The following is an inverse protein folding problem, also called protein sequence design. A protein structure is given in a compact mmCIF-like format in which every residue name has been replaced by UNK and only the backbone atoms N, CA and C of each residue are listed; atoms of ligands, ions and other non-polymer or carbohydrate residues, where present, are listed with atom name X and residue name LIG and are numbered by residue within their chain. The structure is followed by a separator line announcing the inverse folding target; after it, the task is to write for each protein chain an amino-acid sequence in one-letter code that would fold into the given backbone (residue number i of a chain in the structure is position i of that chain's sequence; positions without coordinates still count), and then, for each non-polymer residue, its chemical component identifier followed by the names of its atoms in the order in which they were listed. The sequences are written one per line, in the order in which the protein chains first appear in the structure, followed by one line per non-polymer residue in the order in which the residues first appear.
data_IF_774261894925
#
_entry.id   IF_774261894925
#
_cell.length_a   1.000
_cell.length_b   1.000
_cell.length_c   1.000
_cell.angle_alpha   90.00
_cell.angle_beta   90.00
_cell.angle_gamma   90.00
#
_symmetry.space_group_name_H-M   'P 1'
#
loop_
_entity.id
_entity.type
_entity.pdbx_description
1 polymer ?
#
# COMPACT_ATOMS: atom_id res chain seq x y z
N UNK A 1 -18.96 12.16 8.40
CA UNK A 1 -17.88 12.44 7.43
C UNK A 1 -17.02 11.84 7.53
N UNK A 2 -15.97 11.49 6.80
CA UNK A 2 -15.09 10.86 6.53
C UNK A 2 -13.76 11.01 7.40
N UNK A 3 -13.12 10.02 8.41
CA UNK A 3 -12.01 10.70 9.09
C UNK A 3 -10.64 9.50 9.46
N UNK A 4 -9.85 9.89 9.35
CA UNK A 4 -8.51 9.11 9.46
C UNK A 4 -8.12 8.96 10.47
N UNK A 5 -7.87 7.43 11.07
CA UNK A 5 -7.75 6.98 12.23
C UNK A 5 -5.90 6.58 11.91
N UNK A 6 -5.17 6.75 12.80
CA UNK A 6 -4.08 5.91 12.58
C UNK A 6 -3.71 5.31 14.06
N UNK A 7 -2.89 3.80 13.55
CA UNK A 7 -2.62 2.77 14.43
C UNK A 7 -1.04 2.45 14.24
N UNK A 8 -0.50 2.71 15.50
CA UNK A 8 1.53 2.53 15.56
C UNK A 8 1.62 1.08 15.99
N UNK A 9 1.92 0.47 14.82
CA UNK A 9 2.34 -0.91 15.07
C UNK A 9 3.74 -1.20 15.43
N UNK A 10 3.98 -1.97 15.86
CA UNK A 10 5.71 -2.79 15.50
C UNK A 10 5.94 -2.95 14.23
N UNK A 11 7.05 -2.09 13.72
CA UNK A 11 7.02 -2.43 12.42
C UNK A 11 6.71 -2.15 11.07
N UNK A 12 5.69 -1.40 11.39
CA UNK A 12 5.12 -0.18 10.72
C UNK A 12 3.87 0.32 11.44
N UNK A 13 3.44 1.65 11.25
CA UNK A 13 2.00 2.68 10.97
C UNK A 13 1.30 2.24 9.63
N UNK A 14 -0.12 2.39 10.44
CA UNK A 14 -1.01 2.21 9.49
C UNK A 14 -2.00 3.13 9.53
N UNK A 15 -2.87 3.61 8.63
CA UNK A 15 -4.01 4.21 8.44
C UNK A 15 -4.70 4.17 7.85
N UNK A 16 -6.57 4.32 8.35
CA UNK A 16 -7.39 4.23 7.50
C UNK A 16 -8.43 5.14 7.48
N UNK A 17 -9.06 5.06 6.70
CA UNK A 17 -10.44 6.49 6.57
C UNK A 17 -11.63 5.42 6.32
N UNK A 18 -12.22 6.10 7.81
CA UNK A 18 -13.75 5.52 7.76
C UNK A 18 -14.96 6.61 7.51
N UNK A 19 -15.96 6.16 6.87
CA UNK A 19 -16.95 6.63 6.84
C UNK A 19 -18.04 5.27 6.81
N UNK A 20 -18.51 5.91 8.85
CA UNK A 20 -18.88 4.97 9.30
C UNK A 20 -18.48 3.73 9.97
N UNK A 21 -18.78 2.75 9.43
CA UNK A 21 -18.30 1.46 9.94
C UNK A 21 -17.31 1.05 8.04
N UNK A 22 -17.44 1.50 7.48
CA UNK A 22 -16.97 0.99 5.48
C UNK A 22 -15.42 1.88 6.10
N UNK A 23 -14.48 0.73 5.42
CA UNK A 23 -12.92 1.63 5.14
C UNK A 23 -13.23 2.12 3.44
N UNK A 24 -12.89 3.10 3.79
CA UNK A 24 -13.04 3.78 2.34
C UNK A 24 -11.47 4.17 1.74
N UNK A 25 -10.02 4.12 2.43
CA UNK A 25 -8.92 3.94 2.34
C UNK A 25 -8.46 3.62 3.20
N UNK A 26 -6.98 3.00 2.64
CA UNK A 26 -5.98 2.59 3.56
C UNK A 26 -4.48 2.68 2.89
N UNK A 27 -3.35 3.42 3.99
CA UNK A 27 -2.17 3.60 4.06
C UNK A 27 -1.43 2.44 5.05
N UNK A 28 -0.18 2.12 4.34
CA UNK A 28 1.01 1.22 5.50
C UNK A 28 2.18 1.93 4.83
N UNK A 29 3.04 2.38 6.25
CA UNK A 29 4.17 3.22 6.44
C UNK A 29 5.22 2.30 7.19
N UNK A 30 6.00 1.17 6.57
CA UNK A 30 7.27 0.68 7.50
C UNK A 30 8.12 1.22 7.72
N UNK A 31 8.45 1.23 8.95
CA UNK A 31 9.62 1.85 9.76
C UNK A 31 11.08 2.24 9.22
N UNK A 32 11.90 3.11 8.92
CA UNK A 32 12.83 3.35 8.16
C UNK A 32 12.81 3.69 6.80
N UNK A 33 11.47 3.54 6.25
CA UNK A 33 11.03 3.57 5.24
C UNK A 33 11.02 5.65 4.50
N UNK A 34 11.64 5.98 3.53
CA UNK A 34 11.13 6.80 3.01
C UNK A 34 9.95 7.07 2.75
N UNK A 35 8.99 8.22 2.60
CA UNK A 35 7.56 8.62 2.31
C UNK A 35 7.62 9.85 1.46
N UNK A 36 6.81 9.70 0.10
CA UNK A 36 6.44 11.47 -0.33
C UNK A 36 5.97 12.16 0.64
N UNK A 37 5.98 13.11 0.75
CA UNK A 37 6.02 14.53 1.30
C UNK A 37 7.51 14.70 2.55
N UNK A 38 8.29 14.19 2.52
CA UNK A 38 9.45 13.79 3.36
C UNK A 38 9.86 14.91 3.42
N UNK A 39 10.91 15.88 3.79
CA UNK A 39 11.52 16.64 3.73
C UNK A 39 13.23 15.62 4.02
N UNK A 40 14.22 15.73 3.00
CA UNK A 40 15.42 15.26 3.06
C UNK A 40 16.57 16.28 2.36
N UNK A 41 17.76 16.07 3.05
CA UNK A 41 19.23 16.51 2.12
C UNK A 41 19.84 15.78 2.07
N UNK A 42 20.23 15.98 0.57
CA UNK A 42 20.68 15.02 -0.28
C UNK A 42 22.14 15.97 -0.79
N UNK A 43 23.40 15.18 -0.56
CA UNK A 43 24.55 16.04 -1.46
C UNK A 43 24.57 15.32 -2.68
N UNK A 44 24.25 15.94 -4.04
CA UNK A 44 24.18 16.00 -5.26
C UNK A 44 25.45 15.54 -5.84
N UNK A 45 25.35 14.09 -6.36
CA UNK A 45 26.53 13.15 -6.46
C UNK A 45 27.07 13.37 -8.62
N UNK A 46 25.46 13.27 -8.98
CA UNK A 46 25.77 12.75 -10.51
C UNK A 46 24.45 14.11 -10.78
N UNK A 47 24.60 14.78 -11.97
CA UNK A 47 23.96 15.68 -12.61
C UNK A 47 23.63 15.47 -13.98
N UNK A 48 22.45 15.39 -14.41
CA UNK A 48 22.32 14.86 -15.97
C UNK A 48 21.32 15.79 -16.54
N UNK A 49 21.27 17.42 -16.81
CA UNK A 49 20.66 18.34 -17.40
C UNK A 49 19.88 18.97 -15.92
N UNK A 50 17.91 18.06 -15.70
CA UNK A 50 17.59 18.65 -14.53
C UNK A 50 17.00 17.48 -13.79
N UNK A 51 17.58 16.29 -14.21
CA UNK A 51 18.27 15.40 -13.48
C UNK A 51 19.49 14.65 -12.75
N UNK A 52 19.42 13.95 -11.43
CA UNK A 52 20.63 13.90 -11.11
C UNK A 52 20.37 12.73 -9.72
N UNK A 53 21.56 12.19 -9.24
CA UNK A 53 21.69 11.44 -8.10
C UNK A 53 22.37 11.87 -7.03
N UNK A 54 21.23 12.00 -5.77
CA UNK A 54 21.72 12.50 -4.58
C UNK A 54 22.52 11.16 -3.60
N UNK A 55 22.94 11.74 -2.47
CA UNK A 55 23.28 10.90 -1.41
C UNK A 55 22.80 11.46 -0.10
N UNK A 56 21.94 10.70 0.37
CA UNK A 56 21.64 11.05 1.67
C UNK A 56 22.52 10.64 3.07
N UNK A 57 22.38 11.35 4.33
CA UNK A 57 23.56 11.36 5.08
C UNK A 57 23.92 10.10 5.88
N UNK A 58 22.84 9.08 5.77
CA UNK A 58 22.67 7.67 5.89
C UNK A 58 23.31 6.76 4.73
N UNK A 59 23.86 7.11 3.73
CA UNK A 59 24.18 6.38 2.91
C UNK A 59 23.38 6.42 2.04
N UNK A 60 21.40 6.33 1.48
CA UNK A 60 20.96 5.91 1.10
C UNK A 60 20.89 6.56 -0.54
N UNK A 61 20.58 6.38 -1.54
CA UNK A 61 21.06 7.24 -2.82
C UNK A 61 19.23 7.35 -3.63
N UNK A 62 19.43 8.59 -3.56
CA UNK A 62 18.00 9.17 -4.25
C UNK A 62 18.14 9.67 -5.51
N UNK A 63 17.28 9.64 -6.69
CA UNK A 63 16.92 10.49 -7.87
C UNK A 63 16.30 11.66 -7.69
N UNK A 64 17.11 12.54 -8.50
CA UNK A 64 16.58 13.98 -8.13
C UNK A 64 16.10 14.67 -9.68
N UNK A 65 14.81 15.09 -9.63
CA UNK A 65 14.28 15.57 -10.96
C UNK A 65 14.04 17.08 -10.31
N UNK A 66 13.63 17.79 -11.53
CA UNK A 66 13.66 19.44 -11.64
C UNK A 66 14.74 20.29 -10.68
N UNK A 67 15.90 19.87 -11.34
CA UNK A 67 17.22 20.17 -10.94
C UNK A 67 17.58 21.76 -11.35
N UNK A 68 17.50 22.91 -10.49
CA UNK A 68 17.91 24.25 -11.23
C UNK A 68 19.23 23.94 -11.96
N UNK A 69 19.62 24.98 -12.82
CA UNK A 69 20.67 24.82 -13.78
C UNK A 69 21.71 25.22 -13.18
N UNK A 70 21.79 26.08 -12.20
CA UNK A 70 22.57 26.24 -11.37
C UNK A 70 22.91 25.28 -10.01
N UNK A 71 22.64 24.03 -10.27
CA UNK A 71 22.85 22.62 -9.22
C UNK A 71 24.16 22.48 -9.70
N UNK A 72 24.81 22.27 -8.68
CA UNK A 72 26.58 21.43 -9.06
C UNK A 72 26.43 20.28 -8.06
N UNK A 73 27.21 19.13 -8.57
CA UNK A 73 27.58 18.14 -8.23
C UNK A 73 28.41 18.84 -6.98
N UNK A 74 28.49 18.14 -5.52
CA UNK A 74 29.43 17.77 -4.06
C UNK A 74 28.28 19.13 -3.53
N UNK A 75 26.91 19.80 -4.05
CA UNK A 75 26.14 20.74 -3.32
C UNK A 75 25.07 20.01 -2.48
N UNK A 76 25.10 20.35 -1.60
CA UNK A 76 23.60 19.61 -0.76
C UNK A 76 22.45 20.31 -0.54
N UNK A 77 21.30 19.75 -1.76
CA UNK A 77 19.99 19.91 -1.98
C UNK A 77 18.88 20.02 -1.14
N UNK A 78 18.40 20.63 -0.47
CA UNK A 78 16.71 20.28 0.41
C UNK A 78 16.08 20.05 -0.54
N UNK A 79 15.41 18.92 -0.50
CA UNK A 79 14.55 18.12 -1.46
C UNK A 79 13.23 17.72 -0.70
N UNK A 80 12.03 17.62 -1.19
CA UNK A 80 11.03 16.77 -1.47
C UNK A 80 10.69 15.31 -1.42
N UNK A 81 10.58 14.12 -1.22
CA UNK A 81 10.47 13.01 -1.69
C UNK A 81 9.32 12.87 -1.74
N UNK A 82 9.03 13.20 -3.41
CA UNK A 82 7.61 12.61 -4.28
C UNK A 82 7.22 11.12 -4.46
N UNK A 83 8.21 10.00 -4.53
CA UNK A 83 7.64 8.97 -4.48
C UNK A 83 8.97 7.76 -3.51
N UNK A 84 7.97 7.15 -2.36
CA UNK A 84 9.58 6.04 -1.65
C UNK A 84 9.56 5.50 -2.59
N UNK A 85 10.64 4.29 -2.13
CA UNK A 85 11.28 3.03 -2.92
C UNK A 85 10.38 2.22 -3.19
N UNK A 86 10.71 1.81 -4.14
CA UNK A 86 9.79 0.28 -4.77
C UNK A 86 10.68 -0.13 -5.32
N UNK A 87 10.33 -1.54 -4.64
CA UNK A 87 10.77 -2.91 -5.45
C UNK A 87 9.85 -3.78 -6.45
N UNK A 88 10.28 -3.89 -7.30
CA UNK A 88 9.42 -5.08 -8.43
C UNK A 88 10.52 -6.09 -8.56
N UNK A 89 9.57 -7.22 -9.26
CA UNK A 89 10.35 -8.04 -10.17
C UNK A 89 11.63 -8.06 -11.23
N UNK A 90 12.86 -8.19 -10.82
CA UNK A 90 14.08 -7.74 -10.99
C UNK A 90 14.42 -6.00 -11.07
N UNK A 91 13.30 -5.63 -10.36
CA UNK A 91 14.39 -3.94 -10.30
C UNK A 91 14.11 -3.47 -9.01
N UNK A 92 15.07 -2.47 -8.63
CA UNK A 92 14.68 -1.56 -7.28
C UNK A 92 14.33 -0.72 -8.19
N UNK A 93 13.58 0.24 -7.84
CA UNK A 93 13.18 2.19 -8.38
C UNK A 93 13.45 2.76 -6.80
N UNK A 94 14.66 3.30 -7.14
CA UNK A 94 14.99 4.61 -6.12
C UNK A 94 14.59 5.39 -5.62
N UNK A 95 14.03 6.03 -4.40
CA UNK A 95 13.47 7.49 -4.41
C UNK A 95 13.26 8.02 -5.12
N UNK A 96 12.47 8.94 -5.64
CA UNK A 96 12.28 9.87 -6.26
C UNK A 96 12.12 11.22 -5.73
N UNK A 97 12.78 12.39 -5.40
CA UNK A 97 12.48 13.38 -4.95
C UNK A 97 12.73 14.73 -5.97
N UNK A 98 12.52 16.16 -5.60
CA UNK A 98 12.73 17.00 -6.07
C UNK A 98 12.96 18.07 -4.98
N UNK A 99 13.48 19.55 -5.73
CA UNK A 99 13.93 20.26 -4.70
C UNK A 99 12.24 20.95 -4.24
N UNK A 100 12.63 21.59 -3.15
CA UNK A 100 11.74 22.00 -2.25
C UNK A 100 10.41 22.52 -3.17
N UNK A 101 11.47 23.82 -3.43
CA UNK A 101 10.89 25.21 -4.49
C UNK A 101 9.90 24.57 -5.52
N UNK A 102 10.32 23.34 -6.03
CA UNK A 102 9.60 22.97 -6.98
C UNK A 102 8.51 21.86 -6.91
N UNK A 103 8.36 21.57 -5.46
CA UNK A 103 6.66 20.83 -4.71
C UNK A 103 5.57 21.55 -4.70
N UNK A 104 5.05 21.92 -5.35
CA UNK A 104 3.74 23.17 -5.10
C UNK A 104 2.63 22.02 -4.24
N UNK A 105 2.22 22.42 -3.29
CA UNK A 105 0.83 21.90 -3.05
C UNK A 105 1.08 20.17 -2.62
N UNK A 106 1.95 20.03 -1.19
CA UNK A 106 2.11 18.90 -0.68
C UNK A 106 1.05 18.59 0.36
N UNK A 107 0.33 17.51 0.04
CA UNK A 107 -0.33 17.37 0.97
C UNK A 107 0.23 17.21 2.42
N UNK A 108 -0.95 17.31 3.28
CA UNK A 108 -0.34 16.94 4.71
C UNK A 108 0.08 15.72 4.71
N UNK A 109 0.66 14.81 5.70
CA UNK A 109 1.13 13.45 5.55
C UNK A 109 0.18 13.28 6.81
N UNK A 110 -1.26 12.14 6.31
CA UNK A 110 -1.70 11.35 6.78
C UNK A 110 -1.13 10.72 8.33
N UNK A 111 0.16 10.34 8.59
CA UNK A 111 0.10 9.73 9.73
C UNK A 111 0.98 10.86 10.59
N UNK A 112 0.98 11.98 9.95
CA UNK A 112 1.58 12.83 11.49
C UNK A 112 -0.23 14.07 11.57
N UNK A 113 -0.89 14.49 10.57
CA UNK A 113 -2.05 14.77 10.43
C UNK A 113 -3.52 14.53 11.76
N UNK A 114 -3.60 12.83 11.50
CA UNK A 114 -4.88 12.06 11.65
C UNK A 114 -4.89 11.45 13.30
N UNK A 115 -5.91 11.31 13.79
CA UNK A 115 -6.10 10.37 15.10
C UNK A 115 -5.48 9.47 14.95
N UNK A 116 -4.88 9.64 15.84
CA UNK A 116 -3.76 8.21 16.52
C UNK A 116 -4.40 7.29 17.72
N UNK A 117 -4.89 6.29 17.17
CA UNK A 117 -5.95 5.30 17.96
C UNK A 117 -4.79 4.50 18.07
N UNK A 118 -5.59 3.31 19.90
CA UNK A 118 -5.06 2.70 20.18
C UNK A 118 -4.91 0.98 19.14
N UNK A 119 -6.15 1.03 18.74
CA UNK A 119 -6.08 -0.13 17.89
C UNK A 119 -7.64 0.56 17.02
N UNK A 120 -7.55 -0.05 15.58
CA UNK A 120 -8.72 0.15 14.66
C UNK A 120 -9.95 -0.77 15.43
N UNK A 121 -11.34 -0.83 14.80
CA UNK A 121 -12.21 -0.96 14.93
C UNK A 121 -11.86 -2.91 14.51
N UNK A 122 -12.46 -3.44 15.18
CA UNK A 122 -12.55 -4.87 15.49
C UNK A 122 -12.77 -5.21 13.24
N UNK A 123 -11.58 -5.94 12.70
CA UNK A 123 -12.15 -6.11 11.27
C UNK A 123 -11.64 -5.25 10.14
N UNK A 124 -11.77 -4.10 10.21
CA UNK A 124 -11.62 -3.01 9.46
C UNK A 124 -9.89 -3.57 8.46
N UNK A 125 -9.13 -3.62 9.64
CA UNK A 125 -7.41 -3.63 9.01
C UNK A 125 -7.65 -5.52 8.08
N UNK A 126 -8.05 -5.97 9.00
CA UNK A 126 -7.96 -6.99 8.83
C UNK A 126 -8.80 -8.07 7.04
N UNK A 127 -9.96 -6.96 7.10
CA UNK A 127 -10.78 -7.22 5.30
C UNK A 127 -9.72 -6.71 4.69
N UNK A 128 -9.38 -5.54 4.52
CA UNK A 128 -8.42 -4.90 3.51
C UNK A 128 -7.38 -5.62 3.61
N UNK A 129 -6.55 -5.92 4.79
CA UNK A 129 -5.67 -7.09 4.67
C UNK A 129 -5.42 -8.29 3.99
N UNK A 130 -6.53 -8.63 4.18
CA UNK A 130 -6.99 -10.08 3.85
C UNK A 130 -7.09 -10.07 2.51
N UNK A 131 -8.19 -8.87 1.65
CA UNK A 131 -8.25 -8.74 0.18
C UNK A 131 -7.20 -8.53 -0.66
N UNK A 132 -5.94 -7.89 0.52
CA UNK A 132 -5.05 -7.18 -0.49
C UNK A 132 -4.16 -8.45 -0.57
N UNK A 133 -3.87 -9.25 0.12
CA UNK A 133 -3.13 -10.91 -0.02
C UNK A 133 -3.62 -11.60 -0.73
N UNK A 134 -5.27 -11.71 -1.06
CA UNK A 134 -5.46 -12.68 -1.71
C UNK A 134 -5.66 -11.67 -3.50
N UNK A 135 -5.53 -10.23 -3.45
CA UNK A 135 -5.82 -10.30 -4.61
C UNK A 135 -6.81 -9.97 -5.56
N UNK A 136 -7.94 -10.89 -4.67
CA UNK A 136 -9.22 -11.26 -5.48
C UNK A 136 -10.68 -10.08 -4.54
N UNK A 137 -11.51 -9.71 -5.04
CA UNK A 137 -12.46 -8.91 -4.53
C UNK A 137 -13.80 -8.91 -4.83
N UNK A 138 -14.17 -9.71 -4.07
CA UNK A 138 -16.06 -9.97 -4.64
C UNK A 138 -16.49 -8.73 -4.72
N UNK A 139 -17.95 -8.92 -5.58
CA UNK A 139 -18.86 -8.00 -5.88
C UNK A 139 -20.17 -8.75 -6.02
N UNK A 140 -21.23 -8.10 -6.14
CA UNK A 140 -22.76 -8.73 -6.33
C UNK A 140 -22.64 -9.20 -7.96
N UNK A 141 -22.55 -10.36 -8.29
CA UNK A 141 -22.44 -11.10 -9.31
C UNK A 141 -21.09 -11.18 -10.30
N UNK A 142 -19.91 -11.39 -9.55
CA UNK A 142 -18.51 -11.64 -10.15
C UNK A 142 -17.47 -10.73 -8.83
N UNK A 143 -16.35 -10.95 -9.24
CA UNK A 143 -15.19 -10.47 -8.35
C UNK A 143 -13.77 -9.84 -9.28
N UNK A 144 -13.26 -8.87 -8.89
CA UNK A 144 -12.36 -8.47 -9.41
C UNK A 144 -11.20 -9.18 -8.87
N UNK A 145 -9.91 -9.50 -10.04
CA UNK A 145 -8.39 -10.12 -9.51
C UNK A 145 -7.31 -8.68 -10.27
N UNK A 146 -6.49 -8.88 -8.88
CA UNK A 146 -5.30 -7.66 -9.08
C UNK A 146 -4.14 -8.13 -9.21
N UNK A 147 -3.51 -7.72 -10.25
CA UNK A 147 -2.03 -8.40 -10.06
C UNK A 147 -0.83 -6.73 -10.35
N UNK A 148 0.06 -7.10 -9.59
CA UNK A 148 0.83 -5.98 -9.82
C UNK A 148 1.97 -6.77 -10.76
N UNK A 149 2.08 -5.89 -11.88
CA UNK A 149 3.59 -6.34 -12.76
C UNK A 149 4.70 -4.71 -12.89
N UNK A 150 5.81 -4.97 -13.28
CA UNK A 150 6.40 -4.34 -13.67
C UNK A 150 6.24 -2.79 -14.30
N UNK A 151 5.06 -3.00 -15.27
CA UNK A 151 4.78 -1.84 -15.98
C UNK A 151 3.42 -1.36 -15.38
N UNK A 152 2.49 -1.66 -15.10
CA UNK A 152 1.52 -1.36 -14.16
C UNK A 152 0.73 -2.17 -13.73
N UNK A 153 -0.07 -1.87 -12.58
CA UNK A 153 -1.40 -3.00 -12.05
C UNK A 153 -2.32 -3.05 -13.06
N UNK A 154 -2.51 -4.55 -12.94
CA UNK A 154 -3.75 -5.06 -13.89
C UNK A 154 -4.89 -5.74 -13.07
N UNK A 155 -6.14 -4.93 -13.14
CA UNK A 155 -7.50 -5.49 -12.59
C UNK A 155 -8.41 -6.08 -14.19
N UNK A 156 -8.21 -7.28 -13.49
CA UNK A 156 -9.08 -8.49 -14.74
C UNK A 156 -10.72 -8.38 -14.17
N UNK A 157 -11.70 -8.48 -14.86
CA UNK A 157 -13.01 -8.91 -14.20
C UNK A 157 -13.55 -10.31 -14.73
N UNK A 158 -14.27 -11.04 -13.45
CA UNK A 158 -14.66 -12.34 -13.89
C UNK A 158 -16.19 -12.27 -13.10
N UNK A 159 -17.30 -13.21 -13.57
CA UNK A 159 -18.61 -13.16 -12.97
C UNK A 159 -19.37 -13.94 -14.30
N UNK A 160 -20.56 -14.19 -13.83
CA UNK A 160 -21.15 -15.14 -14.60
C UNK A 160 -22.60 -14.09 -15.01
N UNK A 161 -22.70 -12.81 -14.84
CA UNK A 161 -23.25 -11.98 -15.00
C UNK A 161 -23.19 -11.93 -16.80
N UNK A 162 -24.04 -11.04 -17.37
CA UNK A 162 -24.05 -10.41 -19.30
C UNK A 162 -23.35 -9.33 -18.97
N UNK A 163 -22.38 -9.35 -19.97
CA UNK A 163 -20.92 -8.60 -19.96
C UNK A 163 -20.85 -7.10 -19.37
N UNK A 164 -22.11 -6.61 -19.92
CA UNK A 164 -22.28 -5.16 -19.71
C UNK A 164 -22.62 -4.87 -18.32
N UNK A 165 -23.58 -5.64 -17.87
CA UNK A 165 -24.04 -5.33 -16.13
C UNK A 165 -22.59 -5.82 -15.61
N UNK A 166 -22.10 -6.73 -15.90
CA UNK A 166 -20.70 -7.14 -15.18
C UNK A 166 -19.99 -5.96 -15.48
N UNK A 167 -19.32 -5.02 -16.24
CA UNK A 167 -18.66 -4.74 -16.28
C UNK A 167 -18.96 -3.09 -15.29
N UNK A 168 -20.64 -2.69 -15.30
CA UNK A 168 -20.62 -1.97 -14.91
C UNK A 168 -21.39 -2.38 -13.32
N UNK A 169 -21.27 -3.43 -13.08
CA UNK A 169 -21.15 -3.76 -11.49
C UNK A 169 -19.76 -3.93 -11.08
N UNK A 170 -19.01 -3.76 -11.81
CA UNK A 170 -17.72 -3.93 -11.49
C UNK A 170 -17.13 -2.64 -10.91
N UNK A 171 -17.60 -1.88 -11.33
CA UNK A 171 -16.96 -0.28 -11.42
C UNK A 171 -17.13 0.51 -9.73
N UNK A 172 -18.03 0.50 -9.40
CA UNK A 172 -17.95 0.41 -7.37
C UNK A 172 -16.45 -0.07 -6.68
N UNK A 173 -16.80 -1.85 -6.63
CA UNK A 173 -15.41 -2.10 -6.42
C UNK A 173 -13.83 -1.89 -7.31
N UNK A 174 -13.88 -1.63 -8.08
CA UNK A 174 -12.43 -1.02 -8.80
C UNK A 174 -12.05 0.36 -8.39
N UNK A 175 -13.22 1.22 -8.05
CA UNK A 175 -13.00 2.20 -7.41
C UNK A 175 -13.14 2.40 -6.02
N UNK A 176 -13.45 1.57 -5.15
CA UNK A 176 -12.89 1.47 -3.81
C UNK A 176 -11.57 0.91 -3.54
N UNK A 177 -11.30 -0.36 -4.18
CA UNK A 177 -10.29 -0.87 -4.22
C UNK A 177 -9.05 0.27 -4.33
N UNK A 178 -8.99 0.84 -5.46
CA UNK A 178 -7.68 1.56 -6.10
C UNK A 178 -7.22 2.77 -4.76
N UNK A 179 -8.42 3.05 -3.87
CA UNK A 179 -8.49 3.93 -2.92
C UNK A 179 -7.89 3.06 -1.34
N UNK A 180 -8.52 1.93 -1.07
CA UNK A 180 -8.46 1.51 -0.10
C UNK A 180 -7.25 0.75 -0.38
N UNK A 181 -5.94 -0.03 -1.26
CA UNK A 181 -5.03 -0.21 -1.70
C UNK A 181 -3.58 0.32 -1.77
N UNK A 182 -4.25 1.94 -1.79
CA UNK A 182 -3.31 2.94 -1.89
C UNK A 182 -2.92 2.48 -3.39
N UNK A 183 -4.14 2.37 -4.41
CA UNK A 183 -2.90 2.06 -5.64
C UNK A 183 -2.73 3.13 -6.76
N UNK A 184 -1.48 3.73 -7.03
CA UNK A 184 -1.22 4.54 -8.04
C UNK A 184 -0.01 4.11 -9.35
N UNK A 185 0.32 4.88 -10.11
CA UNK A 185 0.81 4.74 -11.44
C UNK A 185 0.05 4.48 -12.36
N UNK A 186 0.76 3.73 -13.31
CA UNK A 186 -0.20 2.73 -14.34
C UNK A 186 -1.35 2.22 -14.15
N UNK A 187 -2.27 2.02 -14.40
CA UNK A 187 -3.19 0.89 -14.09
C UNK A 187 -3.95 0.48 -15.52
N UNK A 188 -4.06 -0.92 -15.48
CA UNK A 188 -4.72 -1.35 -16.46
C UNK A 188 -6.36 -1.96 -16.57
N UNK A 189 -7.62 -1.96 -16.40
CA UNK A 189 -8.53 -2.77 -16.42
C UNK A 189 -9.14 -2.82 -17.02
N UNK A 190 -9.00 -4.61 -17.28
CA UNK A 190 -9.68 -5.14 -18.67
C UNK A 190 -11.21 -5.86 -18.67
N UNK A 191 -12.11 -4.87 -18.61
CA UNK A 191 -13.36 -5.23 -18.73
C UNK A 191 -13.95 -6.18 -20.00
N UNK A 192 -15.07 -7.12 -19.76
CA UNK A 192 -15.46 -7.92 -20.58
C UNK A 192 -15.80 -7.20 -22.08
N UNK A 193 -15.11 -7.76 -22.74
CA UNK A 193 -15.51 -7.31 -24.29
C UNK A 193 -16.89 -6.55 -24.90
N UNK A 194 -17.37 -5.21 -24.94
CA UNK A 194 -18.24 -4.67 -25.09
C UNK A 194 -18.28 -4.25 -26.43
N UNK A 195 -19.66 -5.38 -27.59
CA UNK A 195 -19.39 -5.05 -28.70
C UNK A 195 -19.84 -3.45 -29.23
N UNK A 196 -21.32 -2.94 -28.52
CA UNK A 196 -21.90 -1.81 -28.25
C UNK A 196 -21.38 -0.94 -28.02
N UNK A 197 -20.72 0.65 -28.97
CA UNK A 197 -20.45 1.51 -28.42
C UNK A 197 -21.27 1.96 -27.46
N UNK A 198 -22.31 2.15 -27.41
CA UNK A 198 -23.51 2.40 -26.41
C UNK A 198 -23.02 2.12 -25.14
N UNK A 199 -22.49 1.16 -25.00
CA UNK A 199 -22.26 0.05 -23.69
C UNK A 199 -21.25 0.56 -23.06
N UNK A 200 -19.80 0.62 -24.04
CA UNK A 200 -19.01 1.37 -23.40
C UNK A 200 -18.16 2.48 -23.10
N UNK A 201 -19.56 3.27 -23.53
CA UNK A 201 -20.00 4.94 -22.90
C UNK A 201 -20.75 4.70 -21.55
N UNK A 202 -21.12 3.93 -20.92
CA UNK A 202 -22.28 3.65 -19.99
C UNK A 202 -20.78 3.31 -18.76
N UNK A 203 -19.94 2.51 -19.29
CA UNK A 203 -19.06 2.12 -18.61
C UNK A 203 -18.10 3.46 -18.02
N UNK A 204 -17.52 3.75 -19.27
CA UNK A 204 -17.20 5.01 -18.89
C UNK A 204 -17.46 6.12 -18.31
N UNK A 205 -18.88 6.41 -18.39
CA UNK A 205 -19.49 7.34 -17.37
C UNK A 205 -19.91 6.76 -16.19
N UNK A 206 -19.88 5.44 -15.60
CA UNK A 206 -19.89 4.93 -14.34
C UNK A 206 -18.59 5.07 -13.46
N UNK A 207 -16.89 4.83 -14.56
CA UNK A 207 -16.03 5.23 -14.47
C UNK A 207 -15.75 7.02 -13.40
N UNK A 208 -15.99 7.71 -14.75
CA UNK A 208 -16.33 9.15 -14.09
C UNK A 208 -16.60 9.00 -13.02
N UNK A 209 -18.60 9.10 -12.88
CA UNK A 209 -19.16 9.32 -11.22
C UNK A 209 -18.20 8.44 -10.52
N UNK A 210 -17.60 7.31 -10.10
CA UNK A 210 -17.23 6.76 -9.32
C UNK A 210 -15.61 7.15 -9.00
N UNK A 211 -15.11 8.35 -9.70
CA UNK A 211 -13.59 8.31 -9.36
C UNK A 211 -13.36 9.98 -9.58
N UNK A 212 -14.62 10.80 -9.57
CA UNK A 212 -14.94 12.49 -9.64
C UNK A 212 -13.86 12.88 -8.57
N UNK A 213 -13.19 12.58 -7.50
CA UNK A 213 -13.04 13.16 -6.28
C UNK A 213 -11.63 12.36 -6.30
N UNK A 214 -11.30 11.81 -7.15
CA UNK A 214 -9.70 10.93 -7.26
C UNK A 214 -8.56 11.65 -8.20
N UNK A 215 -7.95 12.04 -8.07
CA UNK A 215 -6.81 12.34 -8.96
C UNK A 215 -6.47 11.40 -10.33
N UNK A 216 -6.65 11.50 -11.72
CA UNK A 216 -6.20 10.29 -12.57
C UNK A 216 -6.37 11.15 -13.49
N UNK A 217 -5.41 10.47 -14.86
CA UNK A 217 -6.19 10.65 -15.78
C UNK A 217 -6.36 9.00 -16.53
N UNK A 218 -7.56 9.06 -17.39
CA UNK A 218 -7.94 7.64 -18.01
C UNK A 218 -8.35 7.96 -19.62
N UNK A 219 -8.13 6.75 -20.54
CA UNK A 219 -8.68 6.43 -21.71
C UNK A 219 -10.21 6.02 -21.39
N UNK A 220 -10.77 6.58 -22.20
CA UNK A 220 -11.78 5.74 -22.49
C UNK A 220 -12.09 3.89 -22.72
N UNK A 221 -13.29 3.28 -22.40
CA UNK A 221 -12.72 1.92 -22.93
C UNK A 221 -12.49 1.94 -24.71
N UNK A 222 -11.54 0.86 -25.07
CA UNK A 222 -11.10 0.25 -25.85
C UNK A 222 -12.04 -0.44 -26.83
N UNK A 223 -11.92 -0.67 -27.98
CA UNK A 223 -12.96 -1.97 -28.57
C UNK A 223 -12.37 -3.14 -28.29
N UNK A 224 -11.23 -3.54 -26.86
CA UNK A 224 -11.38 -4.69 -26.42
C UNK A 224 -11.64 -5.03 -25.01
N UNK A 225 -12.23 -3.69 -24.82
CA UNK A 225 -12.78 -3.60 -23.26
C UNK A 225 -11.25 -2.70 -22.57
N UNK A 226 -10.40 -2.62 -22.59
CA UNK A 226 -9.59 -2.32 -21.90
C UNK A 226 -9.68 -0.50 -21.83
N UNK A 227 -9.53 -0.07 -20.59
CA UNK A 227 -9.22 1.01 -19.53
C UNK A 227 -7.94 1.58 -18.99
N UNK A 228 -7.15 2.39 -19.63
CA UNK A 228 -6.23 2.73 -18.97
C UNK A 228 -6.03 3.82 -17.80
N UNK A 229 -5.66 3.89 -16.53
CA UNK A 229 -5.67 4.75 -15.44
C UNK A 229 -4.58 5.22 -15.15
N UNK A 230 -3.79 6.51 -14.97
CA UNK A 230 -2.73 6.68 -14.70
C UNK A 230 -2.96 7.99 -13.57
N UNK A 231 -2.76 7.42 -11.94
CA UNK A 231 -2.76 8.04 -11.07
C UNK A 231 -1.57 8.62 -10.47
N UNK A 232 -1.17 9.47 -9.43
CA UNK A 232 -0.06 10.02 -8.83
C UNK A 232 0.62 8.69 -8.04
N UNK A 233 1.70 8.17 -8.40
CA UNK A 233 2.59 7.33 -7.18
C UNK A 233 3.45 7.80 -6.27
N UNK A 234 3.03 7.60 -4.72
CA UNK A 234 3.54 7.76 -3.99
C UNK A 234 4.82 6.97 -3.01
N UNK A 235 4.45 5.75 -3.42
CA UNK A 235 5.05 4.57 -2.96
C UNK A 235 4.64 3.24 -3.05
N UNK A 236 4.71 2.04 -2.38
CA UNK A 236 4.27 0.88 -2.58
C UNK A 236 2.99 0.21 -2.06
N UNK A 237 2.30 0.51 -3.00
CA UNK A 237 0.53 0.40 -2.51
C UNK A 237 0.70 -1.03 -1.63
N UNK A 238 -0.46 -1.54 -1.01
CA UNK A 238 -0.18 -2.64 -0.43
C UNK A 238 -0.57 -3.98 -1.31
N UNK A 239 -0.74 -3.94 -2.52
CA UNK A 239 -0.69 -4.64 -3.52
C UNK A 239 1.25 -5.39 -4.12
N UNK A 240 1.71 -3.99 -4.21
CA UNK A 240 3.13 -4.27 -4.19
C UNK A 240 3.93 -4.67 -3.09
N UNK A 241 3.48 -4.44 -1.73
CA UNK A 241 4.33 -5.09 -0.70
C UNK A 241 3.52 -6.62 -0.68
N UNK A 242 3.03 -6.99 -1.07
CA UNK A 242 2.54 -8.39 -0.73
C UNK A 242 3.28 -8.92 -2.35
N UNK A 243 2.63 -8.77 -3.17
CA UNK A 243 3.49 -9.31 -4.49
C UNK A 243 5.38 -9.28 -4.18
N UNK A 244 6.01 -8.15 -3.17
CA UNK A 244 7.45 -8.41 -2.83
C UNK A 244 7.92 -8.65 -2.03
N UNK A 245 6.98 -8.77 -1.10
CA UNK A 245 7.41 -9.00 0.84
C UNK A 245 6.12 -9.37 1.22
N UNK A 246 5.59 -10.53 0.62
CA UNK A 246 4.35 -11.66 1.43
C UNK A 246 4.67 -11.65 2.66
N UNK A 247 5.91 -12.36 2.82
CA UNK A 247 6.36 -12.77 4.84
C UNK A 247 7.01 -11.37 5.53
N UNK A 248 6.87 -10.48 4.64
CA UNK A 248 7.25 -9.30 5.33
C UNK A 248 5.43 -8.67 6.11
N UNK A 249 4.87 -8.66 5.27
CA UNK A 249 3.45 -8.75 5.46
C UNK A 249 2.87 -8.97 6.46
N UNK A 250 2.77 -10.46 6.69
CA UNK A 250 2.91 -11.62 7.09
C UNK A 250 3.02 -11.59 8.90
N UNK A 251 4.65 -10.97 8.72
CA UNK A 251 5.59 -11.41 9.64
C UNK A 251 4.69 -10.03 10.90
N UNK A 252 4.38 -8.82 10.48
CA UNK A 252 4.09 -7.43 11.08
C UNK A 252 2.42 -7.63 11.46
N UNK A 253 1.60 -8.58 10.43
CA UNK A 253 0.56 -8.99 11.04
C UNK A 253 0.34 -9.70 12.28
N UNK A 254 1.24 -10.88 12.18
CA UNK A 254 1.34 -12.09 12.99
C UNK A 254 1.83 -11.16 14.78
N UNK A 255 2.69 -10.14 14.82
CA UNK A 255 2.51 -9.85 15.38
C UNK A 255 2.10 -8.51 16.36
N UNK A 256 1.30 -8.14 15.22
CA UNK A 256 0.28 -7.24 15.34
C UNK A 256 -1.20 -8.38 16.30
N UNK A 257 -1.51 -9.44 15.70
CA UNK A 257 -2.12 -10.56 16.34
C UNK A 257 -1.64 -10.73 17.62
N UNK A 258 -0.27 -10.64 18.13
CA UNK A 258 -0.18 -11.15 18.99
C UNK A 258 -0.25 -9.89 20.25
N UNK A 259 0.34 -8.84 19.62
CA UNK A 259 -0.44 -7.82 20.65
C UNK A 259 -1.47 -7.49 21.14
N UNK A 260 -2.71 -8.34 20.13
CA UNK A 260 -4.10 -7.92 20.81
C UNK A 260 -4.53 -9.25 21.63
N UNK A 261 -4.09 -10.37 21.79
CA UNK A 261 -4.19 -10.86 22.48
C UNK A 261 -4.42 -10.50 23.96
N UNK A 262 -5.41 -10.95 25.13
CA UNK A 262 -6.07 -10.62 26.26
C UNK A 262 -5.39 -11.50 27.12
N UNK A 263 -5.12 -11.18 28.21
CA UNK A 263 -5.16 -12.56 29.60
C UNK A 263 -3.71 -12.56 30.12
N UNK A 264 -3.20 -12.90 31.62
CA UNK A 264 -2.67 -13.28 32.21
C UNK A 264 -1.42 -14.88 31.63
N UNK A 265 0.04 -14.63 31.82
CA UNK A 265 0.61 -15.68 31.16
C UNK A 265 1.74 -15.56 30.06
N UNK A 266 2.39 -16.17 29.19
CA UNK A 266 3.02 -16.09 28.10
C UNK A 266 2.16 -16.08 26.61
N UNK A 267 2.33 -14.87 26.09
CA UNK A 267 2.15 -15.06 24.82
C UNK A 267 2.66 -16.21 23.63
N UNK A 268 1.68 -16.92 23.33
CA UNK A 268 2.69 -18.09 21.78
C UNK A 268 2.31 -17.52 21.00
N UNK A 269 2.89 -17.54 20.11
CA UNK A 269 3.03 -16.77 18.71
C UNK A 269 3.13 -18.03 17.72
N UNK A 270 2.39 -18.49 17.12
CA UNK A 270 2.59 -20.19 16.15
C UNK A 270 2.72 -19.44 14.73
N UNK A 271 4.21 -19.01 14.33
CA UNK A 271 3.58 -18.89 12.47
C UNK A 271 4.50 -19.82 11.50
N UNK A 272 4.29 -19.35 10.59
CA UNK A 272 4.76 -20.70 9.46
C UNK A 272 6.69 -20.23 9.51
N UNK A 273 7.33 -21.08 9.53
CA UNK A 273 9.03 -20.75 9.71
C UNK A 273 9.25 -20.10 8.84
N UNK A 274 9.03 -19.27 7.60
CA UNK A 274 9.43 -18.71 6.50
C UNK A 274 9.29 -17.33 7.10
N UNK A 275 8.50 -17.25 8.27
CA UNK A 275 8.12 -15.75 9.06
C UNK A 275 9.25 -15.47 10.15
N UNK A 276 8.88 -16.76 10.64
CA UNK A 276 10.57 -16.55 12.17
C UNK A 276 11.71 -15.97 11.38
N UNK A 277 11.90 -16.21 10.39
CA UNK A 277 13.49 -15.35 9.65
C UNK A 277 12.93 -13.87 9.15
N UNK A 278 11.64 -13.63 9.93
CA UNK A 278 11.42 -12.44 8.95
C UNK A 278 10.98 -11.39 10.59
N UNK A 279 10.80 -11.74 11.86
CA UNK A 279 11.10 -11.21 13.26
C UNK A 279 12.30 -10.82 13.73
N UNK A 280 12.19 -9.69 14.20
CA UNK A 280 13.46 -8.90 14.39
C UNK A 280 13.59 -8.83 16.11
N UNK A 281 15.08 -9.07 16.64
CA UNK A 281 14.43 -9.56 18.07
C UNK A 281 14.06 -8.01 19.03
N UNK A 282 14.77 -6.38 18.14
CA UNK A 282 13.69 -5.53 18.37
C UNK A 282 12.03 -5.34 18.82
N UNK A 283 11.67 -6.37 17.63
CA UNK A 283 10.28 -6.35 17.78
C UNK A 283 9.60 -6.75 18.63
N UNK A 284 10.20 -8.34 19.08
CA UNK A 284 9.90 -8.99 20.04
C UNK A 284 9.79 -8.34 21.46
N UNK A 285 11.38 -7.65 21.23
CA UNK A 285 11.56 -7.07 22.24
C UNK A 285 10.67 -5.86 23.17
N UNK A 286 9.74 -4.97 22.12
CA UNK A 286 8.76 -4.37 21.87
C UNK A 286 7.04 -4.60 22.27
N UNK A 287 7.32 -6.13 21.78
CA UNK A 287 5.95 -6.50 22.35
C UNK A 287 5.88 -7.36 23.23
N UNK A 288 7.00 -7.47 23.67
CA UNK A 288 6.89 -7.83 25.04
C UNK A 288 6.72 -6.45 26.42
N UNK A 289 7.45 -5.93 26.00
CA UNK A 289 7.06 -4.18 26.77
C UNK A 289 5.92 -4.33 26.49
N UNK A 290 5.32 -3.57 25.37
CA UNK A 290 4.18 -2.97 24.83
C UNK A 290 3.10 -4.44 26.04
N UNK A 291 2.86 -5.24 25.91
CA UNK A 291 1.69 -6.03 26.57
C UNK A 291 2.21 -6.78 28.10
N UNK A 292 3.34 -6.35 28.44
CA UNK A 292 3.89 -6.95 29.75
C UNK A 292 4.07 -8.62 29.94
N UNK A 293 4.36 -9.16 29.06
CA UNK A 293 4.41 -10.49 28.79
C UNK A 293 5.42 -10.85 28.06
N UNK A 294 6.03 -12.56 28.47
CA UNK A 294 7.09 -13.03 27.36
C UNK A 294 6.44 -13.50 26.49
N UNK A 295 7.17 -13.34 25.43
CA UNK A 295 6.56 -14.10 23.84
C UNK A 295 7.68 -15.24 23.50
N UNK A 296 6.75 -16.46 23.21
CA UNK A 296 7.06 -17.96 22.85
C UNK A 296 6.65 -17.99 21.67
N UNK A 297 7.90 -18.34 20.77
CA UNK A 297 7.68 -18.32 18.98
C UNK A 297 7.67 -19.96 19.10
N UNK A 298 6.46 -20.63 18.32
CA UNK A 298 6.66 -21.92 17.62
C UNK A 298 6.35 -21.49 15.96
N UNK A 299 6.95 -22.57 15.31
CA UNK A 299 6.73 -23.25 14.13
C UNK A 299 5.93 -23.95 13.96
N UNK A 300 4.95 -23.78 12.99
CA UNK A 300 4.14 -24.84 11.66
C UNK A 300 4.77 -24.62 10.51
N UNK A 301 5.30 -25.65 9.96
CA UNK A 301 5.29 -25.47 8.40
C UNK A 301 3.93 -26.10 7.62
N UNK A 302 2.79 -26.80 8.21
CA UNK A 302 1.56 -26.93 7.71
C UNK A 302 0.70 -25.32 7.74
N UNK A 303 1.26 -24.60 8.40
CA UNK A 303 0.25 -23.17 8.34
C UNK A 303 0.21 -22.13 7.27
N UNK A 304 -0.41 -21.64 6.89
CA UNK A 304 -0.51 -20.50 5.47
C UNK A 304 0.17 -19.41 6.08
N UNK A 305 0.77 -18.85 4.72
CA UNK A 305 2.20 -17.58 5.32
C UNK A 305 1.18 -16.58 6.28
N UNK A 306 0.21 -16.40 5.93
CA UNK A 306 -0.91 -15.50 6.19
C UNK A 306 -1.49 -15.88 7.45
N UNK A 307 -1.47 -17.19 7.99
CA UNK A 307 -2.29 -17.70 9.16
C UNK A 307 -1.61 -17.65 10.42
N UNK A 308 -0.45 -17.10 10.79
CA UNK A 308 -0.01 -16.26 11.84
C UNK A 308 -1.13 -16.40 13.16
N UNK A 309 -0.82 -17.08 14.24
CA UNK A 309 -1.75 -17.26 15.32
C UNK A 309 -1.39 -16.47 16.86
N UNK A 310 -2.01 -16.28 17.79
CA UNK A 310 -1.61 -15.70 18.78
C UNK A 310 -2.49 -16.71 19.82
N UNK A 311 -1.71 -16.96 20.90
CA UNK A 311 -2.88 -17.28 22.28
C UNK A 311 -1.93 -16.87 23.78
N UNK A 312 -2.62 -16.85 24.65
CA UNK A 312 -2.05 -17.35 26.08
C UNK A 312 -2.23 -18.58 26.80
N UNK A 313 -0.73 -18.64 27.35
CA UNK A 313 -0.66 -19.88 27.46
C UNK A 313 -0.36 -19.65 28.83
N UNK A 314 -0.72 -20.67 29.70
CA UNK A 314 0.21 -20.36 30.96
C UNK A 314 2.02 -20.17 31.30
N UNK A 315 2.17 -19.39 32.39
CA UNK A 315 3.48 -19.38 32.89
C UNK A 315 4.30 -20.76 32.82
N UNK A 316 5.39 -21.51 32.17
CA UNK A 316 6.38 -22.20 32.62
C UNK A 316 6.81 -22.11 33.79
#
# INVERSE_FOLDING_TARGET
MPDWLVEEGIGEIRAILLDGDTVIAAKCRWHGELHAGQPVSAKLTTKRGTRGTGLLEDGREILLDKLPREASEGSTIACLVTRAAMTERGRYKLPASRPVETVQNAAPDVFSSAKIVHRFPAGSWEAIWQEASSGQIDFDGGSILLCVTPAMTLIDIDGDLPPRELAVRAVPAIAATLRQFDIGGSIGIDFPTLEAKADRKVVDAALDDALDDWPHERTAMNGFGFVQLVARLEGPSLLHRFATSRTGMAARMAIRRAERVEGAGTTLLTIHPALKAKLKPEWITELERRTGRPVKIETDPGLAIESGAAQIVAHD
#
